data_IF_113270527905
#
_entry.id   IF_113270527905
#
_cell.length_a   1.000
_cell.length_b   1.000
_cell.length_c   1.000
_cell.angle_alpha   90.00
_cell.angle_beta   90.00
_cell.angle_gamma   90.00
#
_symmetry.space_group_name_H-M   'P 1'
#
loop_
_entity.id
_entity.type
_entity.pdbx_description
1 polymer ?
#
# COMPACT_ATOMS: atom_id res chain seq x y z
N UNK A 1 -11.64 -12.36 20.27
CA UNK A 1 -12.65 -12.47 18.88
C UNK A 1 -11.50 -13.19 17.93
N UNK A 2 -11.88 -13.91 17.01
CA UNK A 2 -11.15 -14.78 15.76
C UNK A 2 -11.45 -14.49 14.94
N UNK A 3 -10.25 -13.22 13.63
CA UNK A 3 -10.39 -12.87 12.52
C UNK A 3 -10.25 -13.86 12.11
N UNK A 4 -11.36 -14.37 11.18
CA UNK A 4 -11.22 -15.20 9.31
C UNK A 4 -11.69 -14.37 8.59
N UNK A 5 -11.17 -14.56 7.89
CA UNK A 5 -11.54 -14.39 6.08
C UNK A 5 -11.81 -15.18 5.02
N UNK A 6 -12.17 -16.39 5.88
CA UNK A 6 -12.64 -17.36 4.44
C UNK A 6 -14.07 -16.79 3.79
N UNK A 7 -13.73 -17.28 2.22
CA UNK A 7 -14.59 -16.72 1.50
C UNK A 7 -15.00 -14.80 1.33
N UNK A 8 -14.03 -14.80 1.90
CA UNK A 8 -13.23 -13.35 1.23
C UNK A 8 -12.40 -13.42 -0.18
N UNK A 9 -12.40 -12.52 -0.85
CA UNK A 9 -11.32 -12.13 -1.51
C UNK A 9 -10.66 -10.90 -1.70
N UNK A 10 -8.64 -11.05 -1.45
CA UNK A 10 -8.42 -9.99 -1.23
C UNK A 10 -7.06 -9.29 -3.03
N UNK A 11 -7.09 -8.80 -3.23
CA UNK A 11 -6.57 -8.05 -3.76
C UNK A 11 -5.25 -7.30 -2.81
N UNK A 12 -3.63 -8.01 -3.79
CA UNK A 12 -2.53 -6.85 -3.03
C UNK A 12 -1.87 -6.44 -3.62
N UNK A 13 -2.02 -5.49 -4.32
CA UNK A 13 -0.96 -4.64 -5.16
C UNK A 13 0.49 -4.41 -4.47
N UNK A 14 1.12 -5.03 -5.26
CA UNK A 14 3.04 -5.11 -4.55
C UNK A 14 3.37 -6.01 -3.52
N UNK A 15 2.76 -7.23 -4.03
CA UNK A 15 2.34 -8.50 -2.89
C UNK A 15 3.67 -9.72 -3.32
N UNK A 16 4.18 -9.55 -3.75
CA UNK A 16 5.80 -9.70 -4.18
C UNK A 16 6.58 -9.58 -3.31
N UNK A 17 7.04 -8.62 -2.53
CA UNK A 17 8.16 -7.99 -1.56
C UNK A 17 7.67 -8.00 -0.51
N UNK A 18 8.17 -7.89 0.61
CA UNK A 18 8.35 -6.85 2.22
C UNK A 18 6.98 -6.92 2.86
N UNK A 19 6.55 -5.65 2.54
CA UNK A 19 5.24 -5.42 3.90
C UNK A 19 4.01 -6.61 3.05
N UNK A 20 4.08 -6.20 1.64
CA UNK A 20 2.83 -6.47 0.97
C UNK A 20 3.01 -8.15 0.41
N UNK A 21 3.92 -9.15 0.53
CA UNK A 21 4.25 -10.54 0.72
C UNK A 21 3.78 -11.15 2.09
N UNK A 22 4.31 -10.26 2.92
CA UNK A 22 3.55 -11.13 4.46
C UNK A 22 2.16 -10.67 4.43
N UNK A 23 1.71 -9.22 4.05
CA UNK A 23 0.08 -9.03 3.90
C UNK A 23 -0.17 -10.24 3.21
N UNK A 24 -0.21 -10.64 2.03
CA UNK A 24 -0.59 -11.04 1.37
C UNK A 24 -0.40 -13.31 1.92
N UNK A 25 0.63 -13.18 2.35
CA UNK A 25 1.06 -14.42 3.36
C UNK A 25 0.12 -14.44 4.40
N UNK A 26 0.13 -13.65 5.37
CA UNK A 26 -1.58 -13.71 6.66
C UNK A 26 -2.83 -13.50 6.31
N UNK A 27 -3.30 -13.11 4.88
CA UNK A 27 -4.57 -12.89 4.49
C UNK A 27 -4.65 -14.33 3.54
N UNK A 28 -3.69 -15.30 3.48
CA UNK A 28 -3.92 -16.14 3.02
C UNK A 28 -4.12 -17.25 4.14
N UNK A 29 -3.22 -17.08 5.46
CA UNK A 29 -3.56 -17.88 6.46
C UNK A 29 -4.80 -17.61 7.34
N UNK A 30 -5.68 -16.84 7.11
CA UNK A 30 -6.78 -16.34 7.29
C UNK A 30 -7.96 -16.69 6.36
N UNK A 31 -7.41 -17.66 5.74
CA UNK A 31 -8.52 -18.25 4.87
C UNK A 31 -9.08 -17.43 3.33
N UNK A 32 -8.80 -16.06 3.70
CA UNK A 32 -8.94 -15.56 2.07
C UNK A 32 -8.36 -15.62 1.08
N UNK A 33 -9.04 -15.56 -0.32
CA UNK A 33 -8.14 -16.38 -1.49
C UNK A 33 -7.63 -14.77 -1.56
N UNK A 34 -6.63 -14.75 -2.01
CA UNK A 34 -5.52 -13.55 -2.10
C UNK A 34 -4.86 -13.65 -3.71
N UNK A 35 -5.20 -12.74 -4.23
CA UNK A 35 -4.79 -12.47 -5.83
C UNK A 35 -3.52 -11.37 -5.26
N UNK A 36 -2.52 -11.37 -6.63
CA UNK A 36 -1.44 -10.44 -5.95
C UNK A 36 -0.93 -9.76 -7.81
N UNK A 37 -0.92 -8.29 -7.65
CA UNK A 37 -0.08 -7.44 -8.23
C UNK A 37 1.13 -7.15 -8.20
N UNK A 38 1.58 -7.69 -9.10
CA UNK A 38 3.13 -7.60 -9.41
C UNK A 38 4.05 -7.65 -10.45
N UNK A 39 5.23 -7.15 -10.35
CA UNK A 39 5.98 -7.47 -11.32
C UNK A 39 6.40 -8.39 -12.02
N UNK A 40 7.02 -9.35 -10.82
CA UNK A 40 7.28 -10.86 -10.26
C UNK A 40 6.49 -11.85 -10.40
N UNK A 41 4.98 -11.24 -10.56
CA UNK A 41 3.92 -11.95 -11.31
C UNK A 41 3.56 -11.95 -12.41
N UNK A 42 4.13 -10.59 -13.28
CA UNK A 42 4.21 -10.88 -15.06
C UNK A 42 3.24 -9.66 -15.26
N UNK A 43 2.87 -8.86 -13.92
CA UNK A 43 2.15 -7.76 -14.20
C UNK A 43 2.97 -6.43 -14.09
N UNK A 44 2.82 -5.59 -15.00
CA UNK A 44 3.10 -3.68 -14.57
C UNK A 44 1.71 -3.65 -14.15
N UNK A 45 1.85 -2.55 -12.97
CA UNK A 45 0.72 -1.96 -12.57
C UNK A 45 0.12 -0.25 -13.16
N UNK A 46 1.56 0.02 -14.11
CA UNK A 46 1.40 1.18 -15.17
C UNK A 46 0.88 0.43 -16.53
N UNK A 47 0.98 -0.44 -16.46
CA UNK A 47 0.36 -1.48 -17.68
C UNK A 47 -1.21 -1.57 -17.56
N UNK A 48 -2.33 -0.59 -17.60
CA UNK A 48 -3.39 -0.78 -18.22
C UNK A 48 -4.04 -1.52 -18.63
N UNK A 49 -3.63 -2.33 -19.24
CA UNK A 49 -4.01 -3.29 -20.30
C UNK A 49 -4.06 -4.55 -19.60
N UNK A 50 -2.61 -4.69 -18.91
CA UNK A 50 -2.10 -6.38 -18.36
C UNK A 50 -2.83 -5.96 -16.89
N UNK A 51 -3.06 -5.21 -16.16
CA UNK A 51 -4.34 -4.79 -15.01
C UNK A 51 -5.70 -4.91 -15.18
N UNK A 52 -6.43 -5.12 -16.76
CA UNK A 52 -7.77 -4.97 -17.17
C UNK A 52 -7.66 -7.02 -17.01
N UNK A 53 -6.94 -7.22 -17.90
CA UNK A 53 -6.82 -8.74 -18.10
C UNK A 53 -6.88 -9.80 -16.94
N UNK A 54 -5.71 -9.03 -16.21
CA UNK A 54 -5.49 -9.36 -14.46
C UNK A 54 -7.01 -9.62 -13.89
N UNK A 55 -7.21 -8.21 -13.57
CA UNK A 55 -9.00 -8.00 -13.30
C UNK A 55 -10.26 -8.98 -13.92
N UNK A 56 -10.21 -9.20 -15.21
CA UNK A 56 -11.11 -10.39 -15.79
C UNK A 56 -11.31 -11.36 -15.06
N UNK A 57 -10.09 -12.02 -14.33
CA UNK A 57 -9.62 -13.22 -13.47
C UNK A 57 -9.95 -13.01 -12.43
N UNK A 58 -10.81 -12.07 -11.85
CA UNK A 58 -11.39 -11.65 -10.35
C UNK A 58 -12.58 -11.22 -10.44
N UNK A 59 -13.50 -12.09 -9.61
CA UNK A 59 -15.00 -11.98 -9.94
C UNK A 59 -15.84 -11.14 -8.86
N UNK A 60 -14.97 -11.25 -7.79
CA UNK A 60 -15.42 -10.08 -6.49
C UNK A 60 -14.36 -9.84 -5.84
N UNK A 61 -14.36 -8.56 -5.11
CA UNK A 61 -13.13 -7.97 -4.45
C UNK A 61 -13.51 -7.54 -3.02
N UNK A 62 -13.39 -8.35 -1.96
CA UNK A 62 -14.09 -8.05 -0.72
C UNK A 62 -12.65 -7.15 0.53
N UNK A 63 -11.66 -7.09 -0.12
CA UNK A 63 -10.53 -6.44 0.22
C UNK A 63 -9.59 -6.09 -0.99
N UNK A 64 -9.24 -4.52 -1.16
CA UNK A 64 -8.45 -3.76 -1.71
C UNK A 64 -6.99 -3.23 -1.00
N UNK A 65 -6.04 -3.73 -1.29
CA UNK A 65 -4.75 -3.53 -0.07
C UNK A 65 -3.83 -3.04 -1.34
N UNK A 66 -3.50 -2.09 -1.44
CA UNK A 66 -2.41 -0.97 -1.93
C UNK A 66 -1.02 -0.47 -1.13
N UNK A 67 -0.29 -1.46 -1.72
CA UNK A 67 1.16 -1.09 -1.33
C UNK A 67 2.00 -0.81 -2.13
N UNK A 68 2.11 -1.30 -3.02
CA UNK A 68 3.38 -0.84 -4.41
C UNK A 68 3.63 0.64 -4.11
N UNK A 69 5.10 0.38 -4.40
CA UNK A 69 5.58 1.75 -4.25
C UNK A 69 6.92 1.69 -4.78
N UNK A 70 7.76 2.89 -5.11
CA UNK A 70 8.86 2.79 -5.79
C UNK A 70 9.26 4.08 -4.68
N UNK A 71 11.05 4.06 -4.54
CA UNK A 71 11.75 5.18 -3.31
C UNK A 71 12.70 5.64 -4.06
N UNK A 72 13.07 6.64 -4.55
CA UNK A 72 14.75 7.06 -5.02
C UNK A 72 14.98 8.80 -4.09
N UNK A 73 16.34 8.22 -3.76
CA UNK A 73 16.55 9.52 -2.33
C UNK A 73 17.51 10.18 -3.10
N UNK A 74 16.95 11.36 -3.66
CA UNK A 74 17.19 12.48 -4.77
C UNK A 74 17.09 13.75 -4.38
N UNK A 75 17.91 14.89 -4.47
CA UNK A 75 17.36 15.97 -4.35
C UNK A 75 16.52 16.52 -5.37
N UNK A 76 16.13 17.94 -5.42
CA UNK A 76 15.04 18.46 -6.17
C UNK A 76 15.98 18.67 -7.58
N UNK A 77 16.96 19.10 -7.51
CA UNK A 77 17.97 19.02 -8.68
C UNK A 77 18.32 18.38 -9.31
N UNK A 78 18.23 17.25 -8.85
CA UNK A 78 18.98 15.52 -9.30
C UNK A 78 17.88 14.83 -10.08
N UNK A 79 16.22 15.35 -10.20
CA UNK A 79 15.23 14.55 -10.56
C UNK A 79 14.84 15.41 -11.77
N UNK A 80 15.25 14.33 -12.85
CA UNK A 80 14.50 14.65 -13.66
C UNK A 80 12.78 14.23 -14.08
N UNK A 81 12.51 14.65 -15.27
CA UNK A 81 11.10 14.54 -15.63
C UNK A 81 10.68 13.51 -15.72
N UNK A 82 11.18 12.40 -16.58
CA UNK A 82 11.26 11.01 -16.58
C UNK A 82 11.28 10.15 -14.71
N UNK A 83 12.14 10.35 -14.00
CA UNK A 83 12.17 9.87 -12.41
C UNK A 83 10.74 10.85 -11.80
N UNK A 84 10.44 11.97 -12.06
CA UNK A 84 9.38 12.23 -11.31
C UNK A 84 8.03 11.43 -11.62
N UNK A 85 7.79 11.47 -12.83
CA UNK A 85 6.55 10.95 -13.78
C UNK A 85 6.62 9.18 -13.16
N UNK A 86 8.07 8.63 -13.44
CA UNK A 86 7.90 7.36 -13.02
C UNK A 86 7.59 6.94 -11.51
N UNK A 87 7.92 8.18 -10.79
CA UNK A 87 7.13 7.99 -9.50
C UNK A 87 6.37 8.15 -9.10
N UNK A 88 5.41 9.10 -9.80
CA UNK A 88 4.01 9.77 -9.56
C UNK A 88 3.53 8.78 -10.21
N UNK A 89 3.16 7.92 -11.42
CA UNK A 89 2.60 6.70 -12.37
C UNK A 89 2.76 5.59 -10.75
N UNK A 90 3.65 5.38 -10.77
CA UNK A 90 3.95 3.92 -9.89
C UNK A 90 3.04 4.19 -8.59
N UNK A 91 3.26 4.86 -7.48
CA UNK A 91 2.75 5.27 -6.14
C UNK A 91 1.72 5.94 -6.40
N UNK A 92 1.12 7.03 -7.40
CA UNK A 92 -0.38 7.55 -7.42
C UNK A 92 -1.49 7.29 -8.64
N UNK A 93 -0.74 7.26 -9.76
CA UNK A 93 -1.66 7.56 -10.82
C UNK A 93 -1.78 5.62 -11.26
N UNK A 94 -1.06 4.51 -10.46
CA UNK A 94 -1.41 3.68 -10.81
C UNK A 94 -2.83 2.92 -10.00
N UNK A 95 -2.26 3.52 -8.34
CA UNK A 95 -3.18 3.10 -7.37
C UNK A 95 -4.59 3.59 -8.07
N UNK A 96 -5.25 4.78 -8.39
CA UNK A 96 -6.20 5.68 -8.41
C UNK A 96 -6.81 4.84 -9.98
N UNK A 97 -5.45 3.55 -10.66
CA UNK A 97 -6.51 3.26 -11.65
C UNK A 97 -6.76 1.91 -11.25
N UNK A 98 -6.43 1.02 -10.43
CA UNK A 98 -6.50 -0.18 -10.17
C UNK A 98 -8.07 -0.14 -9.14
N UNK A 99 -8.00 0.99 -8.08
CA UNK A 99 -8.74 1.02 -7.21
C UNK A 99 -10.20 1.42 -8.15
N UNK A 100 -10.21 2.12 -9.34
CA UNK A 100 -11.55 2.56 -9.92
C UNK A 100 -11.99 1.39 -10.49
N UNK A 101 -10.82 0.47 -10.97
CA UNK A 101 -11.74 -0.97 -11.76
C UNK A 101 -12.01 -1.99 -11.19
N UNK A 102 -11.04 -1.83 -9.43
CA UNK A 102 -11.84 -2.73 -7.96
C UNK A 102 -13.20 -2.68 -7.68
N UNK A 103 -13.58 -1.17 -7.72
CA UNK A 103 -14.75 -0.62 -7.08
C UNK A 103 -16.02 -1.44 -8.04
N UNK A 104 -15.96 -1.28 -9.09
CA UNK A 104 -17.06 -1.98 -9.96
C UNK A 104 -17.33 -3.65 -9.57
N UNK A 105 -15.93 -4.39 -8.38
CA UNK A 105 -16.44 -5.52 -8.04
C UNK A 105 -16.66 -5.57 -6.57
N UNK A 106 -17.06 -4.55 -5.86
CA UNK A 106 -16.57 -4.28 -4.67
C UNK A 106 -18.11 -4.40 -4.40
N UNK A 107 -19.04 -5.06 -2.89
CA UNK A 107 -20.14 -5.35 -2.50
C UNK A 107 -19.80 -4.07 -1.15
N UNK A 108 -21.11 -4.02 -0.96
CA UNK A 108 -21.17 -3.41 0.43
C UNK A 108 -20.22 -4.38 1.74
N UNK A 109 -19.78 -3.56 2.81
CA UNK A 109 -18.96 -4.30 3.93
C UNK A 109 -17.47 -4.58 3.39
N UNK A 110 -17.25 -4.09 1.48
CA UNK A 110 -15.50 -3.78 1.38
C UNK A 110 -14.59 -3.24 1.82
N UNK A 111 -13.65 -3.66 1.83
CA UNK A 111 -12.82 -2.61 2.45
C UNK A 111 -11.33 -2.35 1.31
N UNK A 112 -11.01 -0.85 1.69
CA UNK A 112 -9.67 -0.30 0.52
C UNK A 112 -8.49 -0.07 1.96
N UNK A 113 -7.38 -0.72 1.65
CA UNK A 113 -6.61 -0.16 2.49
C UNK A 113 -5.53 0.54 1.71
N UNK A 114 -4.98 1.82 1.54
CA UNK A 114 -3.69 2.27 1.02
C UNK A 114 -2.36 2.77 1.51
N UNK A 115 -1.63 2.58 1.17
CA UNK A 115 -0.32 2.68 1.76
C UNK A 115 0.57 3.74 1.15
N UNK A 116 0.04 4.88 2.53
CA UNK A 116 1.21 6.20 2.24
C UNK A 116 2.30 5.57 2.67
N UNK A 117 2.66 7.12 4.04
CA UNK A 117 4.01 6.77 4.52
C UNK A 117 4.37 7.87 5.49
N UNK A 118 5.08 8.08 5.94
CA UNK A 118 4.89 8.97 7.16
C UNK A 118 5.92 10.34 6.64
N UNK A 119 6.83 9.96 5.58
CA UNK A 119 6.92 11.07 4.18
C UNK A 119 5.57 11.72 3.76
N UNK A 120 4.46 11.02 3.61
CA UNK A 120 3.30 11.59 3.47
C UNK A 120 2.51 12.95 4.40
N UNK A 121 2.92 12.71 5.31
CA UNK A 121 2.33 13.17 6.45
C UNK A 121 3.22 14.59 6.80
N UNK A 122 4.71 14.07 6.80
CA UNK A 122 5.58 15.08 7.38
C UNK A 122 7.03 15.34 6.23
N UNK A 123 8.06 15.92 6.55
CA UNK A 123 9.40 15.61 5.98
C UNK A 123 9.82 14.74 5.54
N UNK A 124 10.56 13.81 4.35
CA UNK A 124 11.56 12.78 4.91
C UNK A 124 12.95 13.00 5.02
N UNK A 125 13.65 12.54 5.89
CA UNK A 125 15.38 12.44 5.65
C UNK A 125 15.78 11.20 4.54
N UNK A 126 15.11 10.50 3.83
CA UNK A 126 15.50 9.53 2.97
C UNK A 126 14.57 9.28 1.61
N UNK A 127 13.97 10.32 1.13
CA UNK A 127 13.47 10.27 0.22
C UNK A 127 13.14 11.44 -0.43
N UNK A 128 12.84 11.35 -1.87
CA UNK A 128 12.61 12.88 -2.86
C UNK A 128 11.53 13.59 -2.96
N UNK A 129 11.49 14.58 -3.24
CA UNK A 129 10.00 15.44 -3.39
C UNK A 129 8.98 14.53 -4.01
N UNK A 130 9.04 13.77 -5.23
CA UNK A 130 8.44 13.68 -5.64
C UNK A 130 7.74 11.78 -4.86
N UNK A 131 8.46 11.16 -3.97
CA UNK A 131 7.59 10.28 -3.31
C UNK A 131 7.40 10.83 -2.23
N UNK A 132 7.54 11.68 -1.68
CA UNK A 132 6.59 12.59 -0.34
C UNK A 132 5.31 13.20 -1.39
N UNK A 133 5.86 13.99 -2.58
CA UNK A 133 4.20 14.49 -2.85
C UNK A 133 3.51 13.43 -3.26
N UNK A 134 4.02 11.89 -3.74
CA UNK A 134 3.00 10.95 -4.42
C UNK A 134 2.49 10.04 -2.81
N UNK A 135 3.11 10.35 -1.49
CA UNK A 135 2.86 9.64 -0.62
C UNK A 135 1.46 11.15 0.01
N UNK A 136 2.04 11.87 -0.47
CA UNK A 136 0.78 12.78 0.52
C UNK A 136 -0.69 12.69 -0.44
N UNK A 137 -1.02 12.33 -1.90
CA UNK A 137 -1.41 12.44 -2.78
C UNK A 137 -2.15 11.06 -2.23
N UNK A 138 -1.84 10.05 -2.05
CA UNK A 138 -2.22 8.72 -1.23
C UNK A 138 -3.24 9.54 -0.13
N UNK A 139 -2.77 9.91 0.74
CA UNK A 139 -3.48 10.15 1.57
C UNK A 139 -5.01 11.62 1.73
N UNK A 140 -4.60 12.37 0.51
CA UNK A 140 -5.73 13.27 0.03
C UNK A 140 -7.18 12.11 -1.27
N UNK A 141 -6.22 11.22 -1.75
CA UNK A 141 -7.11 9.95 -2.50
C UNK A 141 -7.91 9.12 -1.44
N UNK A 142 -7.54 8.53 -0.42
CA UNK A 142 -7.73 8.10 0.76
C UNK A 142 -9.26 8.80 1.05
N UNK A 143 -9.20 9.44 1.53
CA UNK A 143 -10.36 10.99 2.25
C UNK A 143 -11.12 10.93 1.51
N UNK A 144 -10.85 11.67 0.05
CA UNK A 144 -11.73 11.92 -0.85
C UNK A 144 -12.83 10.50 -0.84
N UNK A 145 -11.71 9.29 -1.44
CA UNK A 145 -12.54 8.50 -1.61
C UNK A 145 -13.06 7.57 -0.30
N UNK A 146 -13.08 7.78 0.90
CA UNK A 146 -13.82 7.03 1.95
C UNK A 146 -15.01 7.83 1.94
N UNK A 147 -15.33 9.53 1.58
CA UNK A 147 -16.37 9.91 1.68
C UNK A 147 -17.19 9.91 0.41
N UNK A 148 -16.84 9.42 -0.71
CA UNK A 148 -17.64 8.84 -2.12
C UNK A 148 -18.24 7.77 -2.20
N UNK A 149 -17.53 6.57 -1.11
CA UNK A 149 -17.59 4.96 -1.12
C UNK A 149 -18.64 5.02 0.36
N UNK A 150 -18.64 5.55 1.92
CA UNK A 150 -19.41 5.53 2.58
C UNK A 150 -20.69 4.98 2.17
N UNK A 151 -21.35 5.82 1.60
CA UNK A 151 -22.67 5.89 1.66
C UNK A 151 -23.12 4.40 0.65
N UNK A 152 -21.98 3.59 0.11
CA UNK A 152 -21.88 2.02 -0.41
C UNK A 152 -21.61 1.67 0.47
N UNK A 153 -21.62 2.03 2.06
CA UNK A 153 -20.67 0.76 2.82
C UNK A 153 -19.42 0.42 2.88
N UNK A 154 -18.69 1.12 2.09
CA UNK A 154 -17.24 0.72 1.58
C UNK A 154 -16.29 1.42 2.65
N UNK A 155 -15.36 0.59 2.91
CA UNK A 155 -14.46 2.03 4.52
C UNK A 155 -13.43 1.94 3.09
N UNK A 156 -12.40 3.28 3.83
CA UNK A 156 -11.20 3.59 2.93
C UNK A 156 -10.63 3.91 3.65
N UNK A 157 -9.21 3.06 3.83
CA UNK A 157 -8.12 3.98 5.42
C UNK A 157 -6.67 3.79 4.59
N UNK A 158 -6.10 4.47 5.17
CA UNK A 158 -4.74 5.19 4.50
C UNK A 158 -3.93 4.71 6.47
N UNK A 159 -2.80 3.33 6.10
CA UNK A 159 -1.43 2.99 6.84
C UNK A 159 -0.49 4.36 6.36
N UNK A 160 0.12 4.58 7.20
CA UNK A 160 1.27 5.65 6.91
C UNK A 160 2.65 5.22 7.82
N UNK A 161 2.57 4.17 7.44
CA UNK A 161 4.57 3.38 7.99
C UNK A 161 6.06 4.60 8.07
N UNK A 162 6.48 4.25 9.03
CA UNK A 162 7.53 5.10 9.76
C UNK A 162 8.45 3.64 8.89
N UNK A 163 9.87 4.20 9.36
CA UNK A 163 10.91 3.03 8.89
C UNK A 163 10.67 1.67 8.98
N UNK A 164 10.50 0.99 7.78
CA UNK A 164 10.32 -0.34 7.91
C UNK A 164 11.58 -1.10 7.53
N UNK A 165 11.92 -2.10 7.92
CA UNK A 165 12.78 -2.90 7.65
C UNK A 165 12.19 -3.90 6.21
N UNK A 166 12.50 -3.09 5.38
CA UNK A 166 12.49 -4.30 4.34
C UNK A 166 13.53 -3.98 3.09
N UNK A 167 13.63 -4.74 2.30
CA UNK A 167 14.73 -3.77 0.86
C UNK A 167 15.09 -2.46 0.89
N UNK A 168 13.89 -2.11 0.59
CA UNK A 168 13.60 -0.33 -0.04
C UNK A 168 14.52 -0.18 0.99
N UNK A 169 14.14 0.03 2.15
CA UNK A 169 15.06 0.78 3.34
C UNK A 169 16.70 0.20 3.55
N UNK A 170 16.99 -0.90 3.66
CA UNK A 170 18.18 -1.68 3.55
C UNK A 170 19.07 -1.02 2.47
N UNK A 171 18.68 -0.94 0.83
CA UNK A 171 19.40 -0.30 -0.40
C UNK A 171 19.90 1.29 -0.09
N UNK A 172 18.73 1.91 0.94
CA UNK A 172 18.60 3.40 0.92
C UNK A 172 19.34 3.81 2.12
N UNK A 173 19.87 3.09 3.05
CA UNK A 173 20.42 3.30 4.37
C UNK A 173 21.74 2.53 4.67
N UNK A 174 23.07 2.97 5.19
CA UNK A 174 23.93 1.79 5.92
C UNK A 174 23.44 1.58 7.12
N UNK A 175 24.41 0.76 8.05
CA UNK A 175 24.16 -0.13 9.03
C UNK A 175 23.46 1.28 10.14
N UNK A 176 24.69 1.97 10.09
CA UNK A 176 25.21 3.22 10.96
C UNK A 176 23.89 4.05 11.12
N UNK A 177 23.41 4.35 9.84
CA UNK A 177 22.45 5.32 9.54
C UNK A 177 20.81 4.92 10.39
N UNK A 178 20.52 3.60 10.04
CA UNK A 178 19.73 2.69 10.66
C UNK A 178 19.83 2.59 12.30
N UNK A 179 20.73 2.49 12.65
CA UNK A 179 20.99 2.19 13.81
C UNK A 179 20.89 3.78 14.75
N UNK A 180 21.52 4.88 13.90
CA UNK A 180 20.66 6.41 14.19
C UNK A 180 19.36 6.44 14.50
N UNK A 181 18.77 6.11 13.48
CA UNK A 181 17.01 5.81 13.06
C UNK A 181 16.71 5.48 14.36
N UNK A 182 17.09 4.53 14.80
CA UNK A 182 16.48 3.79 15.47
C UNK A 182 16.00 4.25 16.93
N UNK A 183 17.56 4.89 17.44
CA UNK A 183 17.42 5.52 18.31
C UNK A 183 16.87 6.78 18.47
N UNK A 184 16.36 7.75 17.37
CA UNK A 184 15.27 8.39 17.30
C UNK A 184 13.96 8.06 17.58
N UNK A 185 13.60 6.73 17.11
CA UNK A 185 12.01 6.13 17.27
C UNK A 185 11.96 5.98 18.63
N UNK A 186 10.83 6.61 19.54
CA UNK A 186 10.39 5.96 20.71
C UNK A 186 10.63 4.40 21.41
N UNK A 187 9.95 3.53 20.04
CA UNK A 187 10.59 2.22 20.97
C UNK A 187 12.04 1.47 20.35
N UNK A 188 12.75 2.61 20.39
CA UNK A 188 13.96 2.01 19.82
C UNK A 188 14.23 1.54 19.12
N UNK A 189 13.47 0.70 17.95
CA UNK A 189 13.75 -0.05 17.29
C UNK A 189 12.79 0.42 15.51
N UNK A 190 13.79 0.12 14.22
CA UNK A 190 13.28 -0.48 13.03
C UNK A 190 12.23 -0.79 13.36
N UNK A 191 10.88 -0.32 12.73
CA UNK A 191 9.34 -1.57 12.95
C UNK A 191 9.29 -2.93 11.47
N UNK A 192 9.24 -4.08 11.85
CA UNK A 192 9.41 -5.00 10.92
C UNK A 192 8.27 -5.22 9.66
N UNK A 193 8.04 -5.88 8.86
CA UNK A 193 6.90 -6.07 7.80
C UNK A 193 6.01 -6.61 8.93
N UNK A 194 6.68 -7.54 9.75
CA UNK A 194 5.19 -7.76 10.55
C UNK A 194 4.09 -7.24 11.29
N UNK A 195 5.19 -5.55 11.68
CA UNK A 195 4.49 -4.77 12.56
C UNK A 195 3.64 -4.16 11.83
N UNK A 196 3.35 -3.87 10.26
CA UNK A 196 2.58 -3.67 9.38
C UNK A 196 1.34 -4.51 9.07
N UNK A 197 1.40 -5.69 9.63
CA UNK A 197 0.37 -6.37 8.99
C UNK A 197 -0.82 -6.54 9.96
N UNK A 198 -0.46 -6.29 11.35
CA UNK A 198 -1.80 -6.12 12.73
C UNK A 198 -2.90 -5.05 11.98
N UNK A 199 -2.45 -4.24 11.94
CA UNK A 199 -3.20 -2.90 11.21
C UNK A 199 -4.50 -2.95 10.01
N UNK A 200 -3.25 -3.67 8.76
CA UNK A 200 -4.19 -3.86 7.67
C UNK A 200 -4.96 -5.34 8.23
N UNK A 201 -5.09 -6.17 8.95
CA UNK A 201 -6.16 -7.01 9.57
C UNK A 201 -7.20 -6.86 9.99
N UNK A 202 -7.01 -5.55 11.67
CA UNK A 202 -7.93 -4.55 11.76
C UNK A 202 -8.63 -3.96 11.07
N UNK A 203 -8.02 -3.42 9.75
CA UNK A 203 -8.43 -2.17 9.44
C UNK A 203 -10.03 -2.79 8.01
N UNK A 204 -9.13 -4.30 7.39
CA UNK A 204 -10.24 -4.78 6.52
C UNK A 204 -11.05 -6.05 7.81
N UNK A 205 -10.97 -5.70 8.57
CA UNK A 205 -11.99 -6.82 9.60
C UNK A 205 -13.08 -5.79 10.17
N UNK A 206 -14.53 -6.94 10.73
CA UNK A 206 -15.27 -6.34 10.83
C UNK A 206 -14.81 -5.35 12.56
N UNK A 207 -13.74 -5.18 12.83
CA UNK A 207 -13.89 -4.18 14.23
C UNK A 207 -13.35 -2.86 13.96
N UNK A 208 -12.71 -2.87 12.63
CA UNK A 208 -13.17 -1.44 12.02
C UNK A 208 -14.15 -0.61 10.79
N UNK A 209 -15.73 -1.22 11.43
CA UNK A 209 -16.72 -1.30 10.21
C UNK A 209 -16.80 0.24 10.51
N UNK A 210 -16.67 0.88 11.37
CA UNK A 210 -17.07 2.48 11.22
C UNK A 210 -15.48 3.24 11.49
N UNK A 211 -14.71 2.95 10.60
CA UNK A 211 -13.19 3.59 10.67
C UNK A 211 -13.11 3.72 9.21
#
# INVERSE_FOLDING_TARGET
>A
MKIDFTNKTTIVVGGSAGIGLKIKEEFQNLGSKVFSISRKEGIDINNTKQVDEFLLKVDKVDFLINVASINYTKKIQEIDLTEWQEVINTNLNSIFYITKQCIEKMESGSKIVNFSSIAGRNRSLVSGVHYTTSKAGIIGFTRQLAYELGPKNINVNCVCPSQTLTNMLQNSMTSEQQEKLSSEIPLRRLATVEDQVGPVIFLCSELSSYI
#
